data_IF_390017115261
#
_entry.id   IF_390017115261
#
_cell.length_a   1.000
_cell.length_b   1.000
_cell.length_c   1.000
_cell.angle_alpha   90.00
_cell.angle_beta   90.00
_cell.angle_gamma   90.00
#
_symmetry.space_group_name_H-M   'P 1'
#
loop_
_entity.id
_entity.type
_entity.pdbx_description
1 polymer ?
#
# COMPACT_ATOMS: atom_id res chain seq x y z
N UNK A 1 -4.93 -7.89 17.34
CA UNK A 1 -3.92 -6.82 16.59
C UNK A 1 -4.23 -5.47 17.27
N UNK A 2 -2.82 -5.48 17.56
CA UNK A 2 -2.30 -3.83 17.63
C UNK A 2 -0.96 -3.61 17.87
N UNK A 3 -0.46 -3.18 16.51
CA UNK A 3 0.59 -2.18 16.52
C UNK A 3 1.00 -1.79 16.77
N UNK A 4 2.79 -1.77 17.49
CA UNK A 4 3.28 -0.64 18.37
C UNK A 4 3.64 0.59 17.43
N UNK A 5 2.80 2.05 17.80
CA UNK A 5 3.45 2.92 16.88
C UNK A 5 4.45 3.32 17.94
N UNK A 6 5.48 3.15 17.30
CA UNK A 6 6.94 3.45 18.28
C UNK A 6 6.63 5.11 17.98
N UNK A 7 6.72 5.62 19.15
CA UNK A 7 6.84 7.19 19.43
C UNK A 7 8.51 7.62 19.29
N UNK A 8 8.73 8.67 18.49
CA UNK A 8 9.90 9.76 18.19
C UNK A 8 9.85 10.57 18.56
N UNK A 9 10.75 11.64 18.66
CA UNK A 9 11.13 13.02 18.84
C UNK A 9 12.31 13.43 18.23
N UNK A 10 11.98 14.65 17.38
CA UNK A 10 13.04 15.12 17.21
C UNK A 10 13.70 16.67 17.66
N UNK A 11 14.93 16.18 17.62
CA UNK A 11 15.64 17.60 18.45
C UNK A 11 16.62 17.69 18.51
N UNK A 12 17.37 18.97 18.76
CA UNK A 12 19.03 19.24 18.28
C UNK A 12 19.94 18.67 18.94
N UNK A 13 20.84 18.09 18.66
CA UNK A 13 22.16 17.63 19.20
C UNK A 13 22.68 18.96 20.22
N UNK A 14 23.79 18.20 21.25
CA UNK A 14 24.38 18.77 21.65
C UNK A 14 25.53 19.46 20.47
N UNK A 15 25.57 21.01 21.21
CA UNK A 15 27.14 21.41 20.01
C UNK A 15 27.98 20.95 20.05
N UNK A 16 28.75 20.71 19.19
CA UNK A 16 30.22 20.52 18.85
C UNK A 16 30.78 21.43 19.49
N UNK A 17 32.14 20.67 20.15
CA UNK A 17 33.52 21.50 20.11
C UNK A 17 33.69 22.99 19.10
N UNK A 18 33.98 23.77 19.37
CA UNK A 18 34.56 24.54 18.44
C UNK A 18 36.03 24.36 17.76
N UNK A 19 35.78 24.86 16.74
CA UNK A 19 37.17 24.24 15.59
C UNK A 19 38.08 24.81 15.38
N UNK A 20 39.43 24.78 15.58
CA UNK A 20 39.90 25.58 14.56
C UNK A 20 40.30 26.84 14.23
N UNK A 21 40.88 28.16 14.59
CA UNK A 21 40.83 29.27 14.11
C UNK A 21 41.01 28.96 12.67
N UNK A 22 40.09 29.54 12.22
CA UNK A 22 40.75 30.10 10.09
C UNK A 22 42.20 30.20 10.24
N UNK A 23 42.62 30.91 10.77
CA UNK A 23 44.02 31.21 10.65
C UNK A 23 44.98 31.89 11.90
N UNK A 24 46.34 31.00 11.94
CA UNK A 24 46.97 31.27 13.20
C UNK A 24 47.29 33.18 13.84
N UNK A 25 47.11 33.75 12.55
CA UNK A 25 47.27 35.50 12.91
C UNK A 25 46.65 35.65 12.05
N UNK A 26 46.21 37.21 12.68
CA UNK A 26 45.36 37.80 11.97
C UNK A 26 43.54 37.74 12.43
N UNK A 27 42.51 38.17 11.56
CA UNK A 27 41.71 38.49 12.16
C UNK A 27 41.07 37.21 11.78
N UNK A 28 40.82 36.46 12.95
CA UNK A 28 40.35 34.45 12.52
C UNK A 28 38.92 34.31 13.43
N UNK A 29 38.04 33.68 12.84
CA UNK A 29 37.03 32.51 13.38
C UNK A 29 37.00 31.05 13.66
N UNK A 30 36.49 30.94 14.76
CA UNK A 30 36.30 29.41 14.58
C UNK A 30 34.58 29.29 14.73
N UNK A 31 34.11 28.09 14.43
CA UNK A 31 32.78 27.87 14.12
C UNK A 31 32.42 26.67 15.14
N UNK A 32 31.60 26.22 15.04
CA UNK A 32 30.82 24.99 15.66
C UNK A 32 29.39 24.67 15.17
N UNK A 33 28.71 22.99 15.14
CA UNK A 33 27.87 22.83 14.41
C UNK A 33 26.88 22.25 15.47
N UNK A 34 25.55 22.33 15.22
CA UNK A 34 24.75 21.36 15.47
C UNK A 34 23.22 21.02 15.01
N UNK A 35 22.96 19.34 14.70
CA UNK A 35 22.35 18.98 13.78
C UNK A 35 20.99 18.43 14.22
N UNK A 36 19.87 18.26 13.51
CA UNK A 36 18.35 17.76 14.38
C UNK A 36 18.58 16.47 13.64
N UNK A 37 18.45 15.26 15.29
CA UNK A 37 18.16 14.20 14.86
C UNK A 37 17.36 13.34 15.48
N UNK A 38 16.83 12.26 14.99
CA UNK A 38 15.86 11.66 15.94
C UNK A 38 16.12 10.88 16.85
N UNK A 39 15.28 10.75 18.36
CA UNK A 39 15.41 10.14 19.70
C UNK A 39 14.26 9.57 19.43
N UNK A 40 15.06 8.22 20.46
CA UNK A 40 14.22 6.55 20.95
C UNK A 40 12.91 7.38 22.34
N UNK A 41 13.69 8.26 22.88
CA UNK A 41 13.26 8.69 24.58
C UNK A 41 13.26 10.51 24.51
N UNK A 42 12.30 10.72 25.16
CA UNK A 42 12.15 12.33 25.16
C UNK A 42 13.08 13.21 25.63
N UNK A 43 13.77 13.88 24.83
CA UNK A 43 14.90 14.96 25.19
C UNK A 43 14.13 16.32 25.95
N UNK A 44 15.50 16.90 26.46
CA UNK A 44 15.02 17.71 27.74
C UNK A 44 14.04 19.20 26.83
N UNK A 45 14.47 19.15 25.25
CA UNK A 45 13.99 20.07 24.83
C UNK A 45 13.43 19.39 23.33
N UNK A 46 12.44 18.91 23.21
CA UNK A 46 11.53 18.47 22.22
C UNK A 46 11.46 19.57 21.10
N UNK A 47 11.68 19.87 20.07
CA UNK A 47 11.01 20.49 18.35
C UNK A 47 10.12 19.79 18.62
N UNK A 48 9.63 18.51 18.14
CA UNK A 48 8.06 18.05 17.70
C UNK A 48 8.68 16.56 18.15
N UNK A 49 7.01 15.86 18.39
CA UNK A 49 7.30 14.66 18.66
C UNK A 49 6.12 14.07 17.13
N UNK A 50 6.36 12.51 17.18
CA UNK A 50 5.89 11.93 16.19
C UNK A 50 5.94 10.45 15.92
N UNK A 51 5.55 9.51 15.20
CA UNK A 51 5.26 8.23 15.02
C UNK A 51 6.76 7.44 13.85
N UNK A 52 7.32 6.61 13.49
CA UNK A 52 8.21 5.82 13.36
C UNK A 52 7.91 5.87 11.47
N UNK A 53 8.54 7.17 11.30
CA UNK A 53 8.99 7.64 9.76
C UNK A 53 9.15 8.98 9.90
N UNK A 54 9.56 9.52 11.04
CA UNK A 54 9.71 10.94 11.07
C UNK A 54 10.91 11.52 10.14
N UNK A 55 10.90 12.88 9.57
CA UNK A 55 11.62 12.92 9.26
C UNK A 55 12.26 14.68 10.32
N UNK A 56 13.74 14.29 10.41
CA UNK A 56 14.01 15.21 11.32
C UNK A 56 15.26 15.93 11.04
N UNK A 57 15.65 17.23 10.31
CA UNK A 57 16.72 17.39 9.71
C UNK A 57 16.67 18.98 9.27
N UNK A 58 18.24 19.60 9.91
CA UNK A 58 18.30 20.63 9.82
C UNK A 58 19.71 20.64 10.76
N UNK A 59 20.62 22.02 10.43
CA UNK A 59 22.13 22.34 10.43
C UNK A 59 21.71 23.70 11.41
N UNK A 60 22.92 24.06 12.40
CA UNK A 60 22.86 25.17 12.62
C UNK A 60 24.27 25.18 13.22
N UNK A 61 24.93 26.15 12.53
CA UNK A 61 26.37 27.26 12.53
C UNK A 61 26.29 28.06 14.01
N UNK A 62 27.31 28.96 14.58
CA UNK A 62 27.51 29.47 15.46
C UNK A 62 29.19 30.05 15.06
N UNK A 63 29.36 30.76 15.14
CA UNK A 63 31.13 31.34 14.55
C UNK A 63 30.64 32.39 15.90
N UNK A 64 32.20 32.72 16.24
CA UNK A 64 32.79 33.68 17.29
C UNK A 64 34.60 34.02 16.33
N UNK A 65 35.08 35.26 17.06
CA UNK A 65 36.41 35.97 16.53
C UNK A 65 37.04 35.02 17.59
N UNK A 66 38.45 35.05 16.72
CA UNK A 66 39.31 34.28 17.86
C UNK A 66 40.40 35.42 18.70
N UNK A 67 41.54 34.69 19.53
CA UNK A 67 42.35 35.75 20.42
C UNK A 67 43.35 35.95 19.10
N UNK A 68 43.97 36.94 18.35
CA UNK A 68 44.98 36.39 17.30
C UNK A 68 45.97 37.69 17.63
N UNK A 69 47.58 37.33 17.25
CA UNK A 69 48.84 38.18 17.47
C UNK A 69 48.86 39.08 16.03
N UNK A 70 49.26 40.31 16.02
CA UNK A 70 49.96 41.14 14.73
C UNK A 70 50.82 40.05 14.28
N UNK A 71 50.33 39.44 12.64
CA UNK A 71 51.28 39.18 11.93
C UNK A 71 52.14 40.35 11.54
N UNK A 72 53.27 40.23 12.42
CA UNK A 72 54.78 41.33 11.78
C UNK A 72 55.61 40.37 11.00
N UNK A 73 55.29 40.11 9.80
CA UNK A 73 56.53 39.50 8.39
C UNK A 73 56.23 40.33 7.30
N UNK A 74 57.77 41.11 7.40
CA UNK A 74 57.85 41.51 6.14
C UNK A 74 57.57 40.94 4.66
N UNK A 75 56.57 41.09 4.35
CA UNK A 75 56.14 40.23 3.20
C UNK A 75 55.96 41.60 2.33
N UNK A 76 55.80 41.48 1.37
CA UNK A 76 55.37 42.48 0.07
C UNK A 76 53.97 42.17 -0.54
N UNK A 77 53.45 43.67 -0.36
CA UNK A 77 51.77 43.68 -0.94
C UNK A 77 51.41 42.73 -2.31
N UNK A 78 51.00 41.45 -1.54
CA UNK A 78 49.97 41.11 -3.02
C UNK A 78 48.83 41.39 -2.87
N UNK A 79 48.25 42.46 -4.55
CA UNK A 79 46.84 42.14 -4.47
C UNK A 79 46.54 41.48 -5.24
N UNK A 80 45.47 41.31 -4.98
CA UNK A 80 44.34 40.35 -5.01
C UNK A 80 44.00 40.50 -6.86
N UNK A 81 43.78 39.32 -7.71
CA UNK A 81 43.66 38.83 -8.81
C UNK A 81 42.33 38.61 -9.62
N UNK A 82 41.39 39.40 -9.96
CA UNK A 82 40.05 38.57 -10.42
C UNK A 82 40.34 38.14 -12.29
N UNK A 83 39.91 36.89 -12.18
CA UNK A 83 39.83 36.04 -13.46
C UNK A 83 38.78 36.78 -14.35
N UNK A 84 39.62 36.44 -15.43
CA UNK A 84 37.94 37.07 -16.58
C UNK A 84 36.74 36.78 -16.12
N UNK A 85 35.49 37.34 -17.22
CA UNK A 85 34.12 36.87 -16.74
C UNK A 85 34.04 35.74 -17.64
N UNK A 86 33.52 34.41 -17.30
CA UNK A 86 32.52 33.62 -18.04
C UNK A 86 31.98 34.43 -19.25
N UNK A 87 31.81 33.95 -20.35
CA UNK A 87 30.36 34.13 -21.13
C UNK A 87 28.73 34.19 -20.49
N UNK A 88 28.37 34.71 -20.63
CA UNK A 88 26.57 34.96 -20.43
C UNK A 88 26.57 33.56 -20.54
N UNK A 89 25.48 32.81 -19.45
CA UNK A 89 24.50 31.92 -19.69
C UNK A 89 23.39 31.75 -21.01
N UNK A 90 23.09 31.12 -21.48
CA UNK A 90 22.10 30.93 -22.55
C UNK A 90 20.97 31.27 -21.70
N UNK A 91 20.16 32.08 -22.63
CA UNK A 91 18.92 32.27 -21.44
C UNK A 91 17.74 31.03 -20.98
N UNK A 92 17.69 31.01 -19.84
CA UNK A 92 16.65 30.39 -19.13
C UNK A 92 15.43 30.63 -18.96
N UNK A 93 14.67 30.21 -18.13
CA UNK A 93 13.00 30.52 -17.98
C UNK A 93 12.73 30.90 -16.93
N UNK A 94 14.09 31.44 -16.20
CA UNK A 94 13.62 32.91 -15.17
C UNK A 94 14.21 34.35 -15.50
N UNK A 95 14.57 34.35 -17.17
CA UNK A 95 14.76 35.42 -17.71
C UNK A 95 16.26 36.22 -17.52
N UNK A 96 17.09 35.25 -16.50
CA UNK A 96 18.23 35.58 -16.02
C UNK A 96 19.42 34.78 -16.55
N UNK A 97 19.83 35.40 -17.54
CA UNK A 97 21.12 35.46 -17.63
C UNK A 97 22.73 35.26 -16.76
N UNK A 98 22.99 34.52 -16.09
CA UNK A 98 24.13 34.45 -15.13
C UNK A 98 25.70 34.34 -15.97
N UNK A 99 26.65 34.90 -15.39
CA UNK A 99 28.60 34.57 -15.82
C UNK A 99 28.86 34.83 -14.23
N UNK A 100 30.14 34.38 -14.20
CA UNK A 100 30.90 33.88 -13.01
C UNK A 100 31.91 34.08 -13.33
N UNK A 101 33.06 35.00 -12.47
CA UNK A 101 34.93 34.86 -12.59
C UNK A 101 35.12 33.76 -10.93
N UNK A 102 36.33 34.24 -11.47
CA UNK A 102 36.97 33.32 -10.05
C UNK A 102 38.11 34.63 -9.30
N UNK A 103 38.22 34.34 -8.18
CA UNK A 103 39.48 34.56 -7.79
C UNK A 103 40.76 33.67 -8.16
N UNK A 104 41.65 34.47 -9.12
CA UNK A 104 42.79 33.70 -10.01
C UNK A 104 44.15 33.80 -9.03
N UNK A 105 44.36 35.02 -7.92
CA UNK A 105 45.18 35.14 -6.79
C UNK A 105 44.68 36.08 -5.82
N UNK A 106 44.34 35.16 -4.50
CA UNK A 106 44.12 35.95 -3.80
C UNK A 106 45.20 37.17 -2.99
N UNK A 107 44.69 38.20 -2.28
CA UNK A 107 45.66 38.99 -1.63
C UNK A 107 46.51 38.63 -0.03
N UNK A 108 47.38 38.83 -0.28
CA UNK A 108 48.29 38.70 1.10
C UNK A 108 48.81 39.86 1.44
N UNK A 109 49.36 39.75 2.51
CA UNK A 109 51.06 40.96 3.06
C UNK A 109 50.02 42.25 2.80
N UNK A 110 49.06 42.90 3.17
CA UNK A 110 48.25 43.86 3.14
C UNK A 110 47.94 44.25 1.99
N UNK A 111 48.40 43.63 0.95
CA UNK A 111 47.58 43.84 -0.66
C UNK A 111 46.14 43.99 -0.14
N UNK A 112 45.78 44.91 -1.02
CA UNK A 112 44.27 45.38 -1.53
C UNK A 112 43.59 43.77 -2.44
N UNK A 113 42.52 43.61 -1.25
CA UNK A 113 41.41 42.51 -1.24
C UNK A 113 40.49 42.45 -2.79
N UNK A 114 40.12 42.01 -3.22
CA UNK A 114 39.28 41.78 -4.77
C UNK A 114 38.27 42.28 -3.91
N UNK A 115 37.77 43.56 -4.86
CA UNK A 115 36.67 44.38 -5.05
C UNK A 115 35.56 44.26 -6.02
N UNK A 116 34.38 44.10 -5.57
CA UNK A 116 33.49 43.95 -7.05
C UNK A 116 32.77 42.02 -6.84
N UNK A 117 31.90 41.77 -7.24
CA UNK A 117 30.79 40.37 -7.91
C UNK A 117 31.80 39.31 -8.54
N UNK A 118 31.50 37.99 -7.37
CA UNK A 118 32.19 37.01 -8.56
C UNK A 118 30.85 36.16 -9.69
N UNK A 119 29.80 36.75 -9.56
CA UNK A 119 28.45 36.14 -10.20
C UNK A 119 27.93 37.80 -10.20
N UNK A 120 27.47 37.73 -11.86
CA UNK A 120 26.72 38.98 -11.74
C UNK A 120 25.21 38.24 -12.88
N UNK A 121 24.26 38.69 -12.91
CA UNK A 121 23.11 38.62 -13.08
C UNK A 121 22.66 39.70 -14.14
N UNK A 122 22.01 39.04 -15.27
CA UNK A 122 20.97 40.63 -15.96
C UNK A 122 20.12 39.90 -16.49
N UNK A 123 18.83 40.61 -17.26
CA UNK A 123 17.55 40.18 -17.71
C UNK A 123 17.69 40.02 -19.05
N UNK A 124 17.39 38.60 -19.62
CA UNK A 124 17.28 38.12 -20.83
C UNK A 124 16.03 37.52 -21.12
N UNK A 125 16.17 37.60 -22.60
CA UNK A 125 14.82 37.11 -23.12
C UNK A 125 14.29 35.36 -22.41
N UNK A 126 13.24 35.52 -22.32
CA UNK A 126 12.47 33.99 -21.40
C UNK A 126 12.72 32.90 -23.37
N UNK A 127 13.25 32.38 -22.86
CA UNK A 127 13.93 31.08 -24.27
C UNK A 127 13.08 30.01 -23.75
N UNK A 128 11.82 29.58 -22.94
CA UNK A 128 11.46 28.34 -22.42
C UNK A 128 10.40 28.06 -23.42
N UNK A 129 10.51 28.97 -24.61
CA UNK A 129 8.90 28.45 -25.56
C UNK A 129 8.90 27.52 -26.67
N UNK A 130 9.96 26.30 -26.02
CA UNK A 130 9.83 25.35 -26.91
C UNK A 130 9.08 24.06 -25.77
N UNK A 131 7.66 23.81 -26.48
CA UNK A 131 7.05 22.75 -25.87
C UNK A 131 7.57 21.41 -25.92
N UNK A 132 7.89 20.86 -24.63
CA UNK A 132 8.39 20.02 -24.35
C UNK A 132 7.83 18.33 -23.89
N UNK A 133 7.48 17.55 -24.83
CA UNK A 133 6.50 16.79 -24.45
C UNK A 133 7.00 15.67 -23.15
N UNK A 134 6.45 15.14 -22.49
CA UNK A 134 7.16 14.24 -21.73
C UNK A 134 7.75 12.29 -22.11
N UNK A 135 8.33 12.36 -21.86
CA UNK A 135 9.27 11.32 -22.60
C UNK A 135 9.46 10.26 -21.14
N UNK A 136 8.80 8.70 -21.75
CA UNK A 136 9.52 7.37 -20.73
C UNK A 136 10.36 6.93 -21.48
N UNK A 137 11.20 6.15 -20.70
CA UNK A 137 12.29 5.22 -20.78
C UNK A 137 11.73 4.19 -21.71
N UNK A 138 12.79 3.12 -22.28
CA UNK A 138 12.38 1.91 -22.91
C UNK A 138 12.28 1.07 -21.06
N UNK A 139 11.38 0.10 -21.46
CA UNK A 139 11.34 -0.88 -20.27
C UNK A 139 12.94 -1.45 -20.07
N UNK A 140 12.31 -1.63 -18.35
CA UNK A 140 13.20 -2.06 -17.89
C UNK A 140 13.35 -3.72 -18.15
N UNK A 141 14.15 -4.52 -18.19
CA UNK A 141 14.29 -6.14 -18.05
C UNK A 141 12.97 -6.44 -16.89
N UNK A 142 12.24 -7.72 -17.22
CA UNK A 142 11.73 -8.36 -16.47
C UNK A 142 12.43 -8.70 -15.50
N UNK A 143 11.77 -9.10 -14.05
CA UNK A 143 11.92 -9.62 -13.04
C UNK A 143 12.08 -10.96 -12.90
N UNK A 144 12.76 -11.60 -12.26
CA UNK A 144 12.97 -12.95 -12.28
C UNK A 144 11.90 -13.65 -11.69
N UNK A 145 11.57 -14.97 -12.08
CA UNK A 145 10.40 -15.76 -11.29
C UNK A 145 10.87 -16.42 -10.29
N UNK A 146 9.91 -15.94 -9.20
CA UNK A 146 10.36 -17.08 -7.74
C UNK A 146 9.40 -18.38 -8.18
N UNK A 147 8.69 -18.81 -8.76
CA UNK A 147 7.92 -19.50 -8.91
C UNK A 147 7.47 -19.56 -9.84
N UNK A 148 7.30 -20.80 -11.16
CA UNK A 148 5.98 -20.84 -12.02
C UNK A 148 4.97 -19.91 -12.53
N UNK A 149 4.11 -20.03 -11.23
CA UNK A 149 3.30 -19.87 -10.56
C UNK A 149 2.78 -18.15 -10.47
N UNK A 150 4.12 -17.94 -10.01
CA UNK A 150 4.26 -16.43 -9.64
C UNK A 150 4.26 -15.39 -11.15
N UNK A 151 4.07 -14.25 -10.91
CA UNK A 151 4.38 -12.88 -11.77
C UNK A 151 5.63 -12.25 -11.84
N UNK A 152 5.71 -12.39 -12.79
CA UNK A 152 7.20 -10.90 -13.09
C UNK A 152 6.57 -9.77 -13.48
N UNK A 153 7.51 -8.40 -13.06
CA UNK A 153 7.19 -7.09 -13.20
C UNK A 153 8.45 -6.58 -14.06
N UNK A 154 8.28 -5.68 -15.09
CA UNK A 154 9.10 -4.71 -15.03
C UNK A 154 8.85 -3.19 -15.46
N UNK A 155 9.42 -2.15 -15.22
CA UNK A 155 9.30 -0.65 -14.77
C UNK A 155 10.27 -0.28 -16.05
N UNK A 156 9.61 1.04 -16.35
CA UNK A 156 10.68 2.12 -16.56
C UNK A 156 9.96 3.67 -16.19
N UNK A 157 10.47 4.70 -16.36
CA UNK A 157 10.96 5.97 -15.33
C UNK A 157 10.50 6.91 -16.71
N UNK A 158 10.09 8.36 -16.00
CA UNK A 158 9.99 9.56 -16.68
C UNK A 158 11.51 9.93 -16.87
N UNK A 159 12.06 9.98 -17.99
CA UNK A 159 13.04 10.86 -18.29
C UNK A 159 12.99 11.97 -18.58
N UNK A 160 11.79 12.50 -18.77
CA UNK A 160 11.95 13.93 -19.34
C UNK A 160 10.47 14.13 -18.90
N UNK A 161 9.54 14.89 -17.76
CA UNK A 161 8.59 15.71 -17.53
C UNK A 161 7.81 16.36 -18.58
N UNK A 162 6.58 16.63 -19.07
CA UNK A 162 6.66 17.74 -19.94
C UNK A 162 6.67 18.77 -19.41
N UNK A 163 7.00 20.07 -20.14
CA UNK A 163 6.65 21.30 -19.67
C UNK A 163 6.38 22.03 -20.58
N UNK A 164 5.75 23.31 -20.01
CA UNK A 164 4.74 24.36 -20.63
C UNK A 164 3.23 23.66 -21.04
N UNK A 165 2.71 23.74 -22.16
CA UNK A 165 1.67 23.19 -22.92
C UNK A 165 2.21 21.65 -23.53
N UNK A 166 3.14 21.32 -22.91
CA UNK A 166 3.85 19.62 -23.62
C UNK A 166 2.77 18.86 -23.24
N UNK A 167 2.68 17.42 -23.92
CA UNK A 167 1.96 16.47 -23.53
C UNK A 167 2.45 15.56 -22.61
N UNK A 168 1.21 15.76 -21.71
CA UNK A 168 1.75 14.13 -20.66
C UNK A 168 2.24 13.13 -20.70
N UNK A 169 3.06 12.65 -19.93
CA UNK A 169 3.43 11.03 -20.64
C UNK A 169 2.03 9.83 -20.22
N UNK A 170 1.42 9.34 -21.30
CA UNK A 170 0.78 8.43 -20.93
C UNK A 170 0.81 6.90 -20.75
N UNK A 171 0.07 6.04 -20.11
CA UNK A 171 0.63 4.80 -20.08
C UNK A 171 1.37 4.43 -18.49
N UNK A 172 1.38 2.95 -18.32
CA UNK A 172 2.00 2.75 -16.91
C UNK A 172 3.17 2.29 -16.79
N UNK A 173 3.87 2.61 -15.80
CA UNK A 173 5.41 3.43 -15.30
C UNK A 173 5.56 1.57 -14.51
N UNK A 174 4.76 0.67 -14.18
CA UNK A 174 5.09 -1.28 -14.36
C UNK A 174 4.27 -1.56 -15.16
N UNK A 175 4.78 -2.49 -15.59
CA UNK A 175 3.86 -3.96 -16.03
C UNK A 175 4.36 -4.91 -15.79
N UNK A 176 2.76 -5.95 -15.54
CA UNK A 176 3.07 -7.38 -14.80
C UNK A 176 2.44 -8.42 -16.04
N UNK A 177 3.51 -9.55 -15.76
CA UNK A 177 2.88 -10.49 -16.66
C UNK A 177 3.14 -11.96 -15.73
N UNK A 178 2.03 -12.56 -16.15
CA UNK A 178 2.50 -14.07 -15.54
C UNK A 178 3.56 -15.14 -16.23
N UNK A 179 4.39 -15.37 -15.12
CA UNK A 179 5.99 -16.18 -15.49
C UNK A 179 6.02 -16.98 -16.12
N UNK A 180 4.74 -18.44 -16.20
CA UNK A 180 4.39 -18.92 -17.08
C UNK A 180 3.23 -19.09 -17.10
N UNK A 181 2.93 -19.18 -18.60
CA UNK A 181 1.37 -19.22 -19.04
C UNK A 181 0.67 -20.20 -18.33
N UNK A 182 -0.95 -20.31 -17.66
CA UNK A 182 -1.57 -21.52 -17.01
C UNK A 182 -1.63 -22.24 -18.12
N UNK A 183 -1.27 -23.44 -17.45
CA UNK A 183 -1.47 -24.66 -18.58
C UNK A 183 -2.49 -24.85 -19.46
N UNK A 184 -2.57 -25.22 -20.76
CA UNK A 184 -3.82 -25.32 -21.75
C UNK A 184 -5.32 -25.64 -20.72
N UNK A 185 -6.12 -25.12 -21.18
CA UNK A 185 -7.47 -24.35 -20.34
C UNK A 185 -7.91 -26.37 -20.10
N UNK A 186 -7.87 -26.51 -19.00
CA UNK A 186 -8.64 -28.23 -18.48
C UNK A 186 -10.29 -27.59 -18.11
N UNK A 187 -10.66 -28.07 -18.63
CA UNK A 187 -12.79 -28.01 -18.19
C UNK A 187 -12.61 -28.84 -17.04
N UNK A 188 -13.79 -28.26 -16.20
CA UNK A 188 -14.23 -29.48 -15.12
C UNK A 188 -15.31 -30.45 -15.55
N UNK A 189 -14.76 -31.48 -14.90
CA UNK A 189 -15.68 -32.74 -15.55
C UNK A 189 -16.88 -33.28 -14.07
N UNK A 190 -17.74 -33.37 -14.34
CA UNK A 190 -18.57 -34.10 -13.39
C UNK A 190 -18.59 -35.86 -13.08
N UNK A 191 -18.54 -36.45 -12.43
CA UNK A 191 -18.91 -37.70 -12.29
C UNK A 191 -20.04 -38.41 -12.85
N UNK A 192 -20.45 -39.50 -13.65
CA UNK A 192 -21.92 -40.44 -13.62
C UNK A 192 -22.39 -39.64 -12.14
N UNK A 193 -23.54 -39.84 -12.32
CA UNK A 193 -24.86 -39.92 -10.91
C UNK A 193 -24.57 -41.56 -10.49
N UNK A 194 -24.61 -41.48 -8.83
CA UNK A 194 -24.99 -42.30 -8.36
C UNK A 194 -25.98 -43.08 -8.61
N UNK A 195 -26.28 -44.00 -7.84
CA UNK A 195 -27.69 -44.46 -7.52
C UNK A 195 -28.65 -43.84 -6.38
N UNK A 196 -30.00 -43.65 -6.82
CA UNK A 196 -30.80 -43.10 -6.09
C UNK A 196 -30.60 -44.10 -4.97
N UNK A 197 -30.95 -42.94 -3.79
CA UNK A 197 -31.94 -43.41 -2.36
C UNK A 197 -32.44 -44.23 -2.50
N UNK A 198 -33.22 -44.94 -1.20
CA UNK A 198 -34.43 -45.44 -0.96
C UNK A 198 -35.27 -44.39 -0.63
N UNK A 199 -36.59 -44.27 -1.26
CA UNK A 199 -37.98 -42.99 -0.93
C UNK A 199 -37.82 -43.27 0.19
N UNK A 200 -37.81 -41.74 0.77
CA UNK A 200 -37.91 -41.66 2.64
C UNK A 200 -39.67 -42.00 2.93
N UNK A 201 -40.48 -42.18 1.92
CA UNK A 201 -41.34 -42.46 2.29
C UNK A 201 -42.39 -43.73 1.27
N UNK A 202 -42.72 -44.81 1.82
CA UNK A 202 -43.56 -46.10 1.21
C UNK A 202 -44.54 -45.35 0.19
N UNK A 203 -45.59 -44.27 0.62
CA UNK A 203 -46.70 -43.71 -0.20
C UNK A 203 -46.83 -42.32 0.07
N UNK A 204 -47.99 -41.86 -0.35
CA UNK A 204 -47.81 -40.30 -0.61
C UNK A 204 -47.17 -39.36 -0.45
N UNK A 205 -46.38 -39.34 -1.45
CA UNK A 205 -45.46 -38.81 -1.94
C UNK A 205 -44.30 -39.01 -0.40
N UNK A 206 -42.83 -39.51 -1.32
CA UNK A 206 -41.64 -39.43 -0.78
C UNK A 206 -40.49 -38.69 -1.46
N UNK A 207 -39.31 -38.16 -0.91
CA UNK A 207 -38.23 -37.90 -1.45
C UNK A 207 -37.33 -39.21 -1.71
N UNK A 208 -36.12 -39.13 -2.25
CA UNK A 208 -35.26 -39.85 -2.80
C UNK A 208 -34.45 -38.84 -3.61
N UNK A 209 -33.08 -39.16 -2.63
CA UNK A 209 -31.63 -38.48 -3.63
C UNK A 209 -30.68 -39.03 -4.14
N UNK A 210 -30.07 -38.43 -5.47
CA UNK A 210 -28.43 -38.72 -5.70
C UNK A 210 -27.88 -37.77 -5.71
N UNK A 211 -26.28 -38.62 -5.82
CA UNK A 211 -25.31 -37.31 -5.88
C UNK A 211 -24.21 -37.59 -6.42
N UNK A 212 -23.04 -36.87 -7.28
CA UNK A 212 -21.78 -36.68 -7.99
C UNK A 212 -20.97 -36.00 -7.58
N UNK A 213 -19.97 -36.83 -7.76
CA UNK A 213 -18.44 -35.80 -7.86
C UNK A 213 -17.78 -35.05 -9.03
N UNK A 214 -17.12 -34.05 -8.29
CA UNK A 214 -16.31 -33.25 -9.12
C UNK A 214 -14.71 -34.64 -9.57
N UNK A 215 -14.87 -35.05 -11.05
CA UNK A 215 -14.23 -35.88 -11.37
C UNK A 215 -12.60 -35.15 -11.85
N UNK A 216 -12.97 -33.96 -12.41
CA UNK A 216 -11.95 -33.27 -13.02
C UNK A 216 -12.20 -31.98 -12.86
N UNK A 217 -10.98 -31.22 -11.27
CA UNK A 217 -11.48 -29.83 -11.45
C UNK A 217 -10.99 -28.33 -12.38
N UNK A 218 -11.57 -27.81 -12.72
CA UNK A 218 -10.53 -26.58 -13.86
C UNK A 218 -9.52 -25.98 -13.42
N UNK A 219 -8.83 -25.74 -14.42
CA UNK A 219 -7.99 -25.11 -14.30
C UNK A 219 -7.38 -24.56 -15.33
N UNK A 220 -6.17 -23.42 -15.16
CA UNK A 220 -6.06 -22.89 -16.80
C UNK A 220 -6.57 -22.09 -17.23
N UNK A 221 -7.85 -21.25 -16.35
CA UNK A 221 -8.92 -20.78 -17.55
C UNK A 221 -9.95 -21.55 -17.83
N UNK A 222 -9.85 -22.85 -17.98
CA UNK A 222 -11.28 -23.71 -18.26
C UNK A 222 -12.36 -23.35 -17.60
N UNK A 223 -13.52 -23.87 -17.96
CA UNK A 223 -14.97 -23.22 -18.01
C UNK A 223 -15.04 -24.51 -16.46
N UNK A 224 -15.74 -23.52 -15.51
CA UNK A 224 -15.98 -24.31 -14.36
C UNK A 224 -17.87 -25.05 -14.31
N UNK A 225 -17.41 -26.75 -13.68
CA UNK A 225 -18.60 -27.51 -13.71
C UNK A 225 -20.12 -26.51 -13.62
N UNK A 226 -20.87 -26.91 -14.36
CA UNK A 226 -21.95 -26.06 -14.69
C UNK A 226 -23.48 -27.33 -14.16
N UNK A 227 -23.94 -27.68 -13.08
CA UNK A 227 -25.13 -28.19 -12.68
C UNK A 227 -24.18 -28.40 -11.06
N UNK A 228 -25.77 -28.66 -10.14
CA UNK A 228 -25.57 -29.64 -8.78
C UNK A 228 -24.73 -30.63 -8.82
N UNK A 229 -24.25 -31.12 -7.50
CA UNK A 229 -23.61 -32.19 -6.88
C UNK A 229 -24.58 -33.11 -6.11
N UNK A 230 -25.83 -32.58 -5.85
CA UNK A 230 -27.10 -32.97 -5.60
C UNK A 230 -28.25 -32.89 -6.12
N UNK A 231 -29.30 -33.81 -6.22
CA UNK A 231 -30.46 -33.88 -7.11
C UNK A 231 -31.27 -34.71 -6.04
N UNK A 232 -32.67 -34.09 -5.91
CA UNK A 232 -33.70 -34.65 -4.94
C UNK A 232 -34.68 -34.80 -6.54
N UNK A 233 -35.46 -35.85 -5.97
CA UNK A 233 -36.62 -36.24 -6.79
C UNK A 233 -37.90 -36.74 -5.66
N UNK A 234 -38.82 -36.46 -6.77
CA UNK A 234 -40.03 -37.19 -5.55
C UNK A 234 -40.15 -38.73 -6.09
N UNK A 235 -40.72 -39.66 -5.12
CA UNK A 235 -40.92 -41.10 -5.21
C UNK A 235 -42.23 -40.88 -4.50
N UNK A 236 -42.61 -41.92 -4.87
CA UNK A 236 -43.98 -43.11 -4.22
C UNK A 236 -45.24 -41.90 -4.35
N UNK A 237 -45.70 -41.21 -5.28
CA UNK A 237 -46.82 -40.60 -5.17
C UNK A 237 -48.28 -41.22 -5.35
N UNK A 238 -48.58 -42.47 -5.14
CA UNK A 238 -49.18 -43.21 -5.48
C UNK A 238 -49.97 -42.97 -3.88
N UNK A 239 -51.43 -43.08 -4.09
CA UNK A 239 -52.26 -43.41 -2.52
C UNK A 239 -51.38 -44.63 -2.07
N UNK A 240 -51.55 -45.31 -0.47
CA UNK A 240 -51.03 -46.07 -0.31
C UNK A 240 -52.49 -47.25 -0.09
N UNK A 241 -52.16 -48.20 -0.53
CA UNK A 241 -53.21 -49.21 -0.52
C UNK A 241 -54.25 -49.48 0.66
N UNK A 242 -55.42 -49.18 0.25
CA UNK A 242 -56.69 -49.12 1.29
C UNK A 242 -56.69 -50.56 2.07
N UNK A 243 -56.26 -50.20 3.11
CA UNK A 243 -56.54 -50.83 5.02
C UNK A 243 -56.22 -49.80 6.17
N UNK A 244 -56.54 -48.13 5.55
CA UNK A 244 -57.11 -47.26 7.14
C UNK A 244 -57.73 -47.60 7.51
N UNK A 245 -58.50 -48.03 8.27
CA UNK A 245 -59.12 -47.91 9.13
C UNK A 245 -58.86 -46.54 10.10
N UNK A 246 -60.31 -45.71 10.15
CA UNK A 246 -60.03 -44.24 10.79
C UNK A 246 -60.49 -44.45 12.68
N UNK A 247 -59.65 -43.74 13.04
CA UNK A 247 -59.67 -44.16 14.34
C UNK A 247 -61.10 -43.66 15.50
N UNK A 248 -61.42 -44.55 16.15
CA UNK A 248 -63.03 -44.41 16.55
C UNK A 248 -63.18 -43.10 17.55
N UNK A 249 -63.74 -42.67 17.17
CA UNK A 249 -64.16 -41.31 18.59
C UNK A 249 -65.20 -41.61 19.56
N UNK A 250 -64.74 -41.72 20.47
CA UNK A 250 -65.94 -42.42 21.82
C UNK A 250 -66.67 -41.04 22.13
N UNK A 251 -67.68 -40.77 22.89
CA UNK A 251 -68.76 -40.36 22.90
C UNK A 251 -68.17 -39.05 23.98
N UNK A 252 -68.72 -38.10 24.48
CA UNK A 252 -67.87 -37.11 25.05
C UNK A 252 -68.74 -37.63 26.55
N UNK A 253 -67.62 -37.04 27.35
CA UNK A 253 -68.00 -37.36 28.94
C UNK A 253 -68.66 -36.19 29.11
N UNK A 254 -69.66 -36.07 30.39
CA UNK A 254 -70.15 -35.37 30.95
C UNK A 254 -69.15 -33.86 31.26
N UNK A 255 -70.15 -32.58 31.41
CA UNK A 255 -69.04 -31.44 31.65
C UNK A 255 -68.55 -31.93 32.95
N UNK A 256 -67.61 -30.65 33.23
CA UNK A 256 -67.47 -30.63 34.25
C UNK A 256 -67.71 -29.18 35.49
N UNK A 257 -67.20 -29.24 36.47
CA UNK A 257 -68.07 -28.29 37.10
C UNK A 257 -67.09 -27.32 36.77
N UNK A 258 -67.71 -25.70 36.98
CA UNK A 258 -67.54 -24.67 36.29
C UNK A 258 -66.04 -24.54 37.29
N UNK A 259 -64.84 -24.14 36.61
CA UNK A 259 -64.09 -23.44 36.75
C UNK A 259 -64.00 -21.97 37.24
N UNK A 260 -63.30 -21.05 38.23
CA UNK A 260 -62.89 -20.18 38.93
C UNK A 260 -62.97 -18.95 37.48
N UNK A 261 -62.60 -19.18 36.82
CA UNK A 261 -63.01 -18.11 35.46
C UNK A 261 -63.68 -18.53 34.24
N UNK A 262 -65.05 -18.95 34.81
CA UNK A 262 -66.41 -19.39 34.51
C UNK A 262 -66.65 -20.54 33.13
N UNK A 263 -65.39 -21.23 32.71
CA UNK A 263 -65.16 -22.10 31.72
C UNK A 263 -65.57 -23.51 32.65
N UNK A 264 -66.25 -24.39 31.34
CA UNK A 264 -66.31 -25.77 32.10
C UNK A 264 -65.66 -26.89 30.40
N UNK A 265 -64.59 -27.28 30.88
CA UNK A 265 -64.65 -28.40 29.98
C UNK A 265 -64.83 -29.79 30.07
N UNK A 266 -64.78 -30.58 29.18
CA UNK A 266 -64.88 -31.89 28.57
C UNK A 266 -64.07 -32.72 27.99
N UNK A 267 -64.13 -33.99 28.10
CA UNK A 267 -62.81 -34.80 27.68
C UNK A 267 -64.15 -35.91 26.95
N UNK A 268 -62.79 -36.38 25.68
CA UNK A 268 -63.61 -38.22 25.14
C UNK A 268 -62.58 -38.69 24.49
N UNK A 269 -62.49 -40.02 24.35
CA UNK A 269 -61.51 -40.85 24.36
C UNK A 269 -61.63 -40.89 22.77
N UNK A 270 -59.89 -40.86 22.22
CA UNK A 270 -59.90 -41.26 20.84
C UNK A 270 -59.03 -42.82 20.74
N UNK A 271 -59.56 -43.27 20.65
CA UNK A 271 -59.22 -44.93 20.57
C UNK A 271 -58.68 -45.38 19.42
N UNK A 272 -56.83 -45.20 19.32
CA UNK A 272 -56.33 -45.77 17.75
C UNK A 272 -56.20 -46.67 17.71
N UNK A 273 -56.45 -47.07 15.97
CA UNK A 273 -56.50 -48.77 15.68
C UNK A 273 -55.52 -49.71 16.62
N UNK A 274 -56.08 -50.80 16.43
CA UNK A 274 -55.08 -51.94 17.46
C UNK A 274 -54.00 -52.65 15.90
N UNK A 275 -52.64 -52.11 16.26
CA UNK A 275 -51.59 -52.41 15.18
C UNK A 275 -50.86 -51.72 15.11
N UNK A 276 -50.26 -51.10 15.95
CA UNK A 276 -48.18 -50.30 15.88
C UNK A 276 -48.12 -51.39 15.13
N UNK A 277 -47.10 -51.33 13.73
CA UNK A 277 -46.02 -51.71 13.65
C UNK A 277 -44.58 -51.48 13.64
N UNK A 278 -43.75 -51.58 14.09
CA UNK A 278 -42.34 -51.50 14.65
C UNK A 278 -41.78 -50.04 13.50
N UNK A 279 -40.77 -49.33 14.81
CA UNK A 279 -40.02 -48.55 13.69
C UNK A 279 -38.59 -49.61 13.78
N UNK A 280 -38.43 -49.97 12.28
CA UNK A 280 -36.92 -50.60 11.95
C UNK A 280 -35.92 -49.66 11.21
N UNK A 281 -34.90 -50.22 12.24
CA UNK A 281 -33.17 -49.46 12.03
C UNK A 281 -32.97 -49.70 10.24
#
# INVERSE_FOLDING_TARGET
TSSCEVEQWCAWTEWSEYGQCSSQCGPATRSRERVLTIHAEQPAQPLFKGYMGITCEGMQLDSTACEYKSCTQECEPVHCDMGEWTEWSEPSCNQLCERTRVIKRQNSCGGKACDGALEETKSCPMECQKTQDCMLSEWGAWSECPTPDAQKFRKRQIVQEAMLNGRNCEGHLTETQYCSSPGLPVPCELSTWGSWSDCTKSCLGGLRQRTRAVRVTASGGGEPCRGGLEELTTCNVGHCSSDFQDCSIGAWQPWSQCSQDGQRSRVRTVTPPPGGGEAGE
#
